data_IF_704769962191
#
_entry.id   IF_704769962191
#
_cell.length_a   1.000
_cell.length_b   1.000
_cell.length_c   1.000
_cell.angle_alpha   90.00
_cell.angle_beta   90.00
_cell.angle_gamma   90.00
#
_symmetry.space_group_name_H-M   'P 1'
#
loop_
_entity.id
_entity.type
_entity.pdbx_description
1 polymer ?
#
# COMPACT_ATOMS: atom_id res chain seq x y z
N UNK A 1 17.09 19.35 2.96
CA UNK A 1 16.13 18.76 3.94
C UNK A 1 16.93 18.30 5.58
N UNK A 2 17.21 18.70 6.33
CA UNK A 2 17.93 18.22 7.73
C UNK A 2 16.61 16.89 7.97
N UNK A 3 17.87 16.05 7.84
CA UNK A 3 17.02 14.51 8.80
C UNK A 3 17.06 14.44 9.81
N UNK A 4 15.98 14.42 10.79
CA UNK A 4 16.02 14.61 12.32
C UNK A 4 16.31 13.01 12.34
N UNK A 5 17.21 12.54 13.46
CA UNK A 5 17.52 11.45 13.92
C UNK A 5 16.50 11.27 15.11
N UNK A 6 15.81 9.62 14.96
CA UNK A 6 14.71 9.24 16.21
C UNK A 6 15.88 9.48 17.42
N UNK A 7 17.00 9.22 17.67
CA UNK A 7 17.70 9.68 18.86
C UNK A 7 17.80 11.20 19.28
N UNK A 8 17.29 11.82 18.84
CA UNK A 8 17.30 13.24 19.09
C UNK A 8 15.90 13.70 19.34
N UNK A 9 15.02 12.21 19.52
CA UNK A 9 13.16 12.45 19.68
C UNK A 9 12.96 11.95 20.94
N UNK A 10 12.18 13.05 21.62
CA UNK A 10 11.42 12.36 23.17
C UNK A 10 10.88 11.46 23.51
N UNK A 11 10.82 10.89 24.21
CA UNK A 11 9.79 9.86 24.50
C UNK A 11 8.41 10.01 24.51
N UNK A 12 8.16 10.56 24.82
CA UNK A 12 6.58 11.52 23.75
C UNK A 12 6.50 11.09 22.49
N UNK A 13 7.21 12.22 21.90
CA UNK A 13 7.17 12.01 20.58
C UNK A 13 8.02 10.91 20.28
N UNK A 14 8.23 9.57 20.47
CA UNK A 14 8.11 8.51 20.04
C UNK A 14 7.11 7.44 20.37
N UNK A 15 6.21 7.55 21.32
CA UNK A 15 4.77 7.16 21.54
C UNK A 15 3.69 7.74 20.37
N UNK A 16 4.04 9.00 20.14
CA UNK A 16 2.90 9.58 19.25
C UNK A 16 3.01 8.98 17.75
N UNK A 17 4.54 8.82 17.19
CA UNK A 17 4.84 8.51 16.38
C UNK A 17 4.44 6.89 16.17
N UNK A 18 4.30 6.09 17.28
CA UNK A 18 3.84 4.64 17.33
C UNK A 18 2.30 4.84 17.42
N UNK A 19 1.69 5.91 17.84
CA UNK A 19 0.27 5.98 17.95
C UNK A 19 -0.46 6.35 17.06
N UNK A 20 0.46 7.29 15.88
CA UNK A 20 -0.22 7.59 14.53
C UNK A 20 0.35 6.73 13.60
N UNK A 21 1.19 6.04 13.46
CA UNK A 21 1.52 4.63 12.52
C UNK A 21 0.71 3.51 12.65
N UNK A 22 0.03 3.12 14.08
CA UNK A 22 -1.21 2.00 14.46
C UNK A 22 -2.33 2.57 13.98
N UNK A 23 -2.64 4.02 13.90
CA UNK A 23 -4.44 4.55 13.60
C UNK A 23 -4.67 5.20 12.16
N UNK A 24 -3.61 5.93 11.89
CA UNK A 24 -3.77 6.77 10.71
C UNK A 24 -3.30 5.91 8.83
N UNK A 25 -4.32 6.63 8.04
CA UNK A 25 -4.30 5.84 6.98
C UNK A 25 -3.22 6.78 6.08
N UNK A 26 -2.06 5.97 5.83
CA UNK A 26 -0.62 6.92 5.92
C UNK A 26 0.05 7.47 5.96
N UNK A 27 0.62 6.36 7.36
CA UNK A 27 1.32 7.30 8.56
C UNK A 27 2.53 8.09 7.97
N UNK A 28 3.33 7.05 7.31
CA UNK A 28 4.90 8.07 6.58
C UNK A 28 4.31 9.11 6.39
N UNK A 29 3.41 9.65 5.60
CA UNK A 29 3.14 10.85 5.20
C UNK A 29 3.41 11.88 6.53
N UNK A 30 2.27 11.64 7.16
CA UNK A 30 2.33 12.99 8.58
C UNK A 30 3.38 12.82 9.27
N UNK A 31 4.21 11.60 9.37
CA UNK A 31 4.91 11.36 10.72
C UNK A 31 5.95 12.48 9.31
N UNK A 32 6.34 12.17 8.22
CA UNK A 32 7.17 12.98 7.41
C UNK A 32 7.33 14.72 7.47
N UNK A 33 5.91 15.09 7.72
CA UNK A 33 5.47 16.27 7.62
C UNK A 33 6.04 16.90 8.85
N UNK A 34 5.32 16.51 10.07
CA UNK A 34 5.44 16.72 10.91
C UNK A 34 6.63 16.86 11.43
N UNK A 35 7.38 15.27 11.67
CA UNK A 35 8.32 15.20 12.32
C UNK A 35 10.13 15.45 11.36
N UNK A 36 9.92 15.56 9.90
CA UNK A 36 11.02 15.24 9.11
C UNK A 36 11.25 13.86 8.66
N UNK A 37 10.54 12.87 9.61
CA UNK A 37 11.79 11.48 9.50
C UNK A 37 11.09 10.84 8.17
N UNK A 38 11.65 9.74 7.85
CA UNK A 38 11.56 9.37 6.48
C UNK A 38 11.13 7.82 6.86
N UNK A 39 10.06 6.69 6.05
CA UNK A 39 9.08 5.82 6.12
C UNK A 39 10.37 4.92 6.97
N UNK A 40 11.70 4.92 6.31
CA UNK A 40 12.79 3.65 6.86
C UNK A 40 12.75 3.95 8.64
N UNK A 41 13.40 5.35 8.85
CA UNK A 41 13.02 5.71 10.61
C UNK A 41 12.23 5.26 10.91
N UNK A 42 11.13 5.89 10.63
CA UNK A 42 9.64 4.89 11.39
C UNK A 42 9.43 3.32 11.77
N UNK A 43 9.92 2.96 10.09
CA UNK A 43 9.91 1.73 10.23
C UNK A 43 10.66 0.84 11.28
N UNK A 44 12.18 1.56 11.24
CA UNK A 44 12.83 0.77 12.40
C UNK A 44 12.50 1.48 13.92
N UNK A 45 12.08 2.18 13.95
CA UNK A 45 11.26 2.60 15.40
C UNK A 45 10.29 1.19 15.82
N UNK A 46 9.47 1.35 14.61
CA UNK A 46 8.45 0.18 14.67
C UNK A 46 8.66 -1.53 14.65
N UNK A 47 9.94 -1.72 14.03
CA UNK A 47 10.73 -2.77 14.58
C UNK A 47 11.29 -2.71 15.95
N UNK A 48 11.77 -2.14 16.46
CA UNK A 48 12.41 -1.85 18.19
C UNK A 48 11.32 -1.94 19.15
N UNK A 49 9.86 -0.88 18.66
CA UNK A 49 9.39 -1.27 19.67
C UNK A 49 8.23 -2.56 19.67
N UNK A 50 7.57 -3.03 18.59
CA UNK A 50 6.64 -4.44 18.46
C UNK A 50 7.67 -5.55 18.40
N UNK A 51 6.86 -6.22 19.03
CA UNK A 51 7.28 -7.75 18.79
C UNK A 51 7.20 -8.25 16.89
N UNK A 52 8.13 -9.15 16.67
CA UNK A 52 8.38 -9.57 15.37
C UNK A 52 6.58 -9.72 14.76
N UNK A 53 5.59 -10.84 15.41
CA UNK A 53 4.17 -10.65 15.44
C UNK A 53 3.75 -9.56 14.96
N UNK A 54 3.44 -8.61 16.06
CA UNK A 54 3.03 -7.20 15.98
C UNK A 54 3.32 -6.71 14.77
N UNK A 55 4.72 -6.72 14.30
CA UNK A 55 5.46 -5.89 13.36
C UNK A 55 4.70 -6.36 12.41
N UNK A 56 4.82 -7.49 12.09
CA UNK A 56 4.18 -7.76 10.59
C UNK A 56 2.57 -7.94 10.46
N UNK A 57 1.91 -8.36 11.68
CA UNK A 57 0.00 -7.60 11.81
C UNK A 57 0.09 -5.67 11.25
N UNK A 58 0.96 -5.28 11.63
CA UNK A 58 0.96 -3.84 11.50
C UNK A 58 1.70 -3.68 9.86
N UNK A 59 2.12 -4.02 9.38
CA UNK A 59 2.56 -4.15 8.35
C UNK A 59 1.94 -4.36 6.95
N UNK A 60 1.05 -5.68 7.42
CA UNK A 60 -0.26 -6.24 6.99
C UNK A 60 -1.27 -4.88 6.74
N UNK A 61 -1.98 -4.52 7.85
CA UNK A 61 -2.88 -3.27 7.76
C UNK A 61 -1.69 -1.87 7.46
N UNK A 62 -0.79 -1.62 7.57
CA UNK A 62 0.11 -0.34 6.21
C UNK A 62 -0.52 -0.79 4.80
N UNK A 63 0.09 -2.36 4.78
CA UNK A 63 0.08 -2.18 2.92
C UNK A 63 -1.24 -2.78 2.68
N UNK A 64 -2.30 -2.97 3.84
CA UNK A 64 -3.51 -3.58 3.05
C UNK A 64 -4.36 -2.08 3.03
N UNK A 65 -4.48 -0.99 3.71
CA UNK A 65 -4.42 0.31 3.07
C UNK A 65 -4.65 1.35 1.59
N UNK A 66 -3.10 0.54 0.34
CA UNK A 66 -3.43 0.56 -0.72
C UNK A 66 -4.70 0.17 -1.13
N UNK A 67 -5.31 0.63 -1.53
CA UNK A 67 -6.52 0.34 -2.37
C UNK A 67 -6.16 -0.92 -2.98
N UNK A 68 -6.84 -2.20 -2.96
CA UNK A 68 -7.15 -3.09 -4.42
C UNK A 68 -7.21 -3.02 -5.56
N UNK A 69 -6.11 -2.40 -6.48
CA UNK A 69 -6.69 -2.17 -7.91
C UNK A 69 -7.85 -2.83 -7.63
N UNK A 70 -9.46 -1.82 -8.26
CA UNK A 70 -10.75 -2.71 -8.26
C UNK A 70 -10.58 -3.69 -9.43
N UNK A 71 -10.69 -5.30 -8.99
CA UNK A 71 -10.96 -5.86 -10.23
C UNK A 71 -11.38 -4.81 -11.81
N UNK A 72 -10.15 -5.39 -12.76
CA UNK A 72 -11.23 -4.58 -13.77
C UNK A 72 -11.94 -5.71 -13.95
N UNK A 73 -13.00 -5.11 -14.07
CA UNK A 73 -14.59 -6.09 -14.64
C UNK A 73 -14.47 -6.52 -16.08
N UNK A 74 -13.52 -7.15 -16.36
CA UNK A 74 -13.42 -7.78 -17.74
C UNK A 74 -14.96 -8.26 -17.90
N UNK A 75 -15.68 -6.72 -18.52
CA UNK A 75 -16.85 -7.65 -18.82
C UNK A 75 -16.74 -8.36 -20.16
N UNK A 76 -16.99 -9.67 -20.18
CA UNK A 76 -16.89 -10.11 -21.61
C UNK A 76 -18.03 -9.71 -22.52
N UNK A 77 -17.97 -8.65 -23.13
CA UNK A 77 -18.98 -7.78 -23.95
C UNK A 77 -18.65 -8.41 -25.32
N UNK A 78 -19.35 -9.68 -25.77
CA UNK A 78 -20.03 -9.38 -26.93
C UNK A 78 -18.82 -9.11 -28.16
N UNK A 79 -17.82 -10.23 -28.39
CA UNK A 79 -16.58 -10.05 -29.76
C UNK A 79 -17.00 -11.33 -30.32
N UNK A 80 -17.89 -12.10 -30.12
CA UNK A 80 -17.91 -13.20 -30.93
C UNK A 80 -18.95 -12.95 -32.02
N UNK A 81 -19.35 -11.74 -32.51
CA UNK A 81 -20.15 -11.68 -33.80
C UNK A 81 -19.62 -11.08 -35.20
N UNK A 82 -17.95 -11.43 -35.25
CA UNK A 82 -17.03 -10.87 -36.00
C UNK A 82 -16.52 -12.04 -37.05
N UNK A 83 -16.64 -13.66 -37.37
CA UNK A 83 -16.15 -14.64 -37.48
C UNK A 83 -17.07 -15.56 -38.52
N UNK A 84 -18.79 -15.69 -38.52
CA UNK A 84 -19.45 -16.07 -39.19
C UNK A 84 -19.65 -15.48 -40.58
N UNK A 85 -19.01 -14.78 -41.35
CA UNK A 85 -18.85 -14.62 -42.60
C UNK A 85 -17.68 -15.41 -42.97
N UNK A 86 -16.67 -15.46 -42.66
CA UNK A 86 -15.30 -16.33 -43.46
C UNK A 86 -15.62 -17.84 -43.61
N UNK A 87 -16.45 -18.46 -43.17
CA UNK A 87 -16.90 -19.87 -43.55
C UNK A 87 -17.59 -20.48 -44.29
N UNK A 88 -18.57 -19.77 -44.99
CA UNK A 88 -19.31 -20.28 -46.34
C UNK A 88 -19.44 -19.83 -47.47
N UNK A 89 -17.99 -19.24 -47.90
CA UNK A 89 -17.78 -19.18 -49.52
C UNK A 89 -16.40 -20.08 -50.50
N UNK A 90 -16.40 -21.00 -49.39
CA UNK A 90 -15.37 -22.29 -50.46
C UNK A 90 -15.90 -23.26 -50.44
N UNK A 91 -17.00 -23.90 -50.20
CA UNK A 91 -17.33 -25.39 -50.57
C UNK A 91 -18.97 -25.43 -51.60
N UNK A 92 -18.65 -25.25 -52.48
CA UNK A 92 -19.75 -25.68 -53.63
C UNK A 92 -18.68 -25.54 -55.00
N UNK A 93 -17.71 -26.76 -55.57
CA UNK A 93 -17.69 -26.80 -56.58
C UNK A 93 -18.35 -28.56 -56.56
#
# INVERSE_FOLDING_TARGET
MKKRKISELDNETLERVVSMAQEEKKPFEVIKEEFGLVENDVTELMRKRLSKDNFELWKKKATASKPKPKPVKFNPIEDDELDSKYYFKNKFD
#
